data_IF_618273846167
#
_entry.id   IF_618273846167
#
_cell.length_a   1.000
_cell.length_b   1.000
_cell.length_c   1.000
_cell.angle_alpha   90.00
_cell.angle_beta   90.00
_cell.angle_gamma   90.00
#
_symmetry.space_group_name_H-M   'P 1'
#
loop_
_entity.id
_entity.type
_entity.pdbx_description
1 polymer ?
#
# COMPACT_ATOMS: atom_id res chain seq x y z
N UNK A 1 -4.49 -4.68 16.37
CA UNK A 1 -3.65 -3.61 15.57
C UNK A 1 -4.53 -3.77 14.48
N UNK A 2 -4.67 -2.38 13.23
CA UNK A 2 -4.88 -2.43 12.18
C UNK A 2 -3.22 -2.23 11.72
N UNK A 3 -3.48 -2.35 10.28
CA UNK A 3 -2.58 -2.71 9.25
C UNK A 3 -3.41 -2.30 8.21
N UNK A 4 -2.63 -1.32 7.72
CA UNK A 4 -3.05 -0.43 6.04
C UNK A 4 -1.81 -1.11 5.30
N UNK A 5 -1.72 -1.86 4.17
CA UNK A 5 -0.76 -2.34 3.55
C UNK A 5 -0.94 -1.47 1.89
N UNK A 6 -1.00 -0.01 2.07
CA UNK A 6 -0.55 1.04 1.03
C UNK A 6 -0.12 0.90 -0.15
N UNK A 7 0.27 1.44 -0.72
CA UNK A 7 1.38 1.62 -2.38
C UNK A 7 2.30 2.18 -1.72
N UNK A 8 2.27 3.15 -1.24
CA UNK A 8 3.46 3.97 -0.92
C UNK A 8 4.07 3.69 0.35
N UNK A 9 2.99 3.13 1.22
CA UNK A 9 3.76 3.61 3.03
C UNK A 9 2.57 1.98 3.81
N UNK A 10 3.14 1.46 4.82
CA UNK A 10 2.31 0.75 5.63
C UNK A 10 1.76 2.06 6.80
N UNK A 11 0.63 2.01 7.30
CA UNK A 11 0.06 2.61 8.08
C UNK A 11 -0.16 1.08 9.05
N UNK A 12 0.02 1.74 10.55
CA UNK A 12 0.19 0.94 11.57
C UNK A 12 -0.62 1.53 12.60
N UNK A 13 -1.82 0.90 13.18
CA UNK A 13 -2.86 1.68 14.59
C UNK A 13 -3.02 1.18 15.26
N UNK A 14 -2.75 0.91 16.40
CA UNK A 14 -2.96 0.16 17.33
C UNK A 14 -3.46 0.43 18.72
N UNK A 15 -4.67 -0.17 18.98
CA UNK A 15 -5.69 0.59 19.94
C UNK A 15 -5.40 -0.55 20.97
N UNK A 16 -5.95 -0.19 22.05
CA UNK A 16 -6.14 -0.26 23.58
C UNK A 16 -7.84 -0.38 24.40
N UNK A 17 -8.17 -0.57 25.47
CA UNK A 17 -9.35 -0.64 25.78
C UNK A 17 -10.01 1.16 25.89
N UNK A 18 -9.12 1.93 25.58
CA UNK A 18 -9.50 3.57 25.71
C UNK A 18 -9.37 4.01 24.46
N UNK A 19 -8.95 3.29 23.69
CA UNK A 19 -8.92 3.92 22.15
C UNK A 19 -7.30 3.24 21.29
N UNK A 20 -7.26 4.55 20.36
CA UNK A 20 -6.05 4.56 19.91
C UNK A 20 -4.79 4.84 21.03
N UNK A 21 -4.15 4.06 21.31
CA UNK A 21 -2.71 4.13 21.63
C UNK A 21 -1.23 3.87 21.24
N UNK A 22 -1.74 3.97 19.79
CA UNK A 22 -0.06 3.62 18.67
C UNK A 22 -0.72 4.00 17.64
N UNK A 23 -0.13 5.44 16.92
CA UNK A 23 -0.12 5.42 15.30
C UNK A 23 1.32 5.70 14.65
N UNK A 24 1.80 4.61 13.25
CA UNK A 24 2.45 5.48 13.17
C UNK A 24 2.53 4.77 11.39
N UNK A 25 3.00 5.60 10.76
CA UNK A 25 3.53 5.43 9.22
C UNK A 25 5.09 5.15 8.90
N UNK A 26 5.04 3.51 8.06
CA UNK A 26 6.53 3.38 7.62
C UNK A 26 6.26 3.64 5.97
N UNK A 27 7.79 3.89 5.53
CA UNK A 27 7.76 4.38 3.82
C UNK A 27 8.12 3.48 3.30
N UNK A 28 7.42 1.95 3.41
CA UNK A 28 7.58 0.85 3.00
C UNK A 28 5.87 0.50 2.40
N UNK A 29 6.00 0.14 0.56
CA UNK A 29 4.66 -0.38 0.73
C UNK A 29 4.56 -0.88 -0.77
N UNK A 30 3.66 -1.04 -1.50
CA UNK A 30 3.67 -1.65 -2.80
C UNK A 30 4.55 -1.44 -3.99
N UNK A 31 4.50 -0.38 -3.52
CA UNK A 31 5.51 -0.40 -4.64
C UNK A 31 7.16 -0.40 -4.86
N UNK A 32 6.90 -0.83 -3.95
CA UNK A 32 9.00 -1.80 -3.39
C UNK A 32 8.70 -3.17 -4.04
N UNK A 33 7.53 -3.60 -4.00
CA UNK A 33 7.44 -5.11 -4.63
C UNK A 33 7.65 -4.95 -6.16
N UNK A 34 6.74 -3.67 -6.91
CA UNK A 34 6.38 -3.55 -7.63
C UNK A 34 7.99 -3.04 -8.65
N UNK A 35 8.96 -2.13 -7.83
CA UNK A 35 10.16 -2.48 -8.33
C UNK A 35 11.28 -3.43 -8.29
N UNK A 36 10.87 -4.77 -7.55
CA UNK A 36 11.92 -5.65 -7.55
C UNK A 36 11.21 -5.92 -8.78
N UNK A 37 10.10 -6.31 -9.13
CA UNK A 37 9.15 -7.22 -10.35
C UNK A 37 9.58 -6.44 -11.29
N UNK A 38 9.51 -5.19 -11.71
CA UNK A 38 10.27 -4.38 -12.97
C UNK A 38 11.78 -4.97 -13.03
N UNK A 39 12.85 -4.75 -11.86
CA UNK A 39 14.13 -5.43 -12.26
C UNK A 39 14.21 -6.96 -12.50
N UNK A 40 13.25 -7.80 -11.80
CA UNK A 40 13.46 -9.19 -12.33
C UNK A 40 12.95 -9.75 -13.09
N UNK A 41 12.16 -8.74 -13.75
CA UNK A 41 11.15 -9.32 -14.94
C UNK A 41 11.88 -8.50 -16.25
N UNK A 42 12.97 -7.82 -15.89
CA UNK A 42 13.36 -6.84 -16.94
C UNK A 42 12.08 -5.98 -17.40
N UNK A 43 11.34 -5.47 -17.12
CA UNK A 43 10.71 -4.40 -17.85
C UNK A 43 9.66 -3.26 -17.03
N UNK A 44 9.10 -2.46 -17.86
CA UNK A 44 8.74 -0.72 -17.03
C UNK A 44 7.73 -1.15 -16.24
N UNK A 45 8.14 -0.10 -14.65
CA UNK A 45 7.69 0.07 -13.33
C UNK A 45 5.90 -0.40 -14.07
N UNK A 46 5.15 0.53 -14.99
CA UNK A 46 4.12 0.19 -15.39
C UNK A 46 3.35 -0.99 -15.74
N UNK A 47 4.20 -1.74 -16.61
CA UNK A 47 3.80 -3.56 -16.74
C UNK A 47 4.18 -4.30 -15.73
N UNK A 48 5.35 -3.88 -14.57
CA UNK A 48 5.38 -4.85 -13.51
C UNK A 48 4.65 -4.21 -12.65
N UNK A 49 3.62 -3.21 -12.38
CA UNK A 49 2.78 -3.25 -11.54
C UNK A 49 1.39 -3.49 -12.15
N UNK A 50 0.94 -3.79 -13.36
CA UNK A 50 0.04 -4.75 -14.12
C UNK A 50 0.08 -5.75 -13.87
N UNK A 51 1.57 -6.78 -13.84
CA UNK A 51 1.53 -8.16 -13.87
C UNK A 51 1.37 -8.29 -12.29
N UNK A 52 1.94 -7.69 -11.41
CA UNK A 52 1.79 -7.76 -9.63
C UNK A 52 0.04 -7.71 -9.52
N UNK A 53 -0.39 -7.01 -10.40
CA UNK A 53 -2.07 -6.53 -9.77
C UNK A 53 -2.76 -7.91 -10.38
N UNK A 54 -2.06 -8.31 -11.38
CA UNK A 54 -2.90 -9.81 -12.41
C UNK A 54 -2.66 -11.01 -11.57
N UNK A 55 -1.41 -11.33 -11.66
CA UNK A 55 -0.55 -12.55 -11.45
C UNK A 55 -0.24 -12.71 -9.82
N UNK A 56 0.51 -11.57 -8.43
CA UNK A 56 1.09 -11.28 -7.81
C UNK A 56 0.72 -12.55 -6.83
N UNK A 57 1.57 -13.08 -6.17
CA UNK A 57 0.97 -13.42 -4.61
C UNK A 57 2.09 -14.47 -3.77
N UNK A 58 2.39 -14.24 -2.81
CA UNK A 58 2.93 -14.53 -1.40
C UNK A 58 2.79 -15.66 -0.99
N UNK A 59 3.85 -16.16 -0.52
CA UNK A 59 3.87 -17.33 0.69
C UNK A 59 3.07 -18.97 -0.27
N UNK A 60 3.52 -18.83 -1.65
CA UNK A 60 2.81 -20.18 -2.01
C UNK A 60 1.72 -20.42 -2.33
N UNK A 61 1.24 -18.95 -2.12
CA UNK A 61 -0.52 -19.18 -2.56
C UNK A 61 -0.54 -18.81 -4.35
N UNK A 62 -0.03 -19.31 -5.04
CA UNK A 62 -0.11 -19.82 -6.28
C UNK A 62 0.55 -21.48 -6.74
N UNK A 63 -0.35 -21.66 -8.14
CA UNK A 63 0.65 -22.37 -8.63
C UNK A 63 1.93 -22.21 -9.11
N UNK A 64 3.37 -22.51 -8.92
CA UNK A 64 4.50 -22.25 -8.99
C UNK A 64 5.02 -22.12 -10.25
N UNK A 65 4.27 -22.87 -11.61
CA UNK A 65 4.25 -23.83 -12.67
C UNK A 65 3.41 -22.69 -13.83
N UNK A 66 2.40 -21.87 -12.94
CA UNK A 66 1.38 -21.01 -14.33
C UNK A 66 2.73 -20.27 -14.89
N UNK A 67 2.02 -20.44 -16.24
CA UNK A 67 3.08 -19.68 -17.60
C UNK A 67 2.02 -18.43 -16.89
N UNK A 68 2.32 -17.11 -17.36
CA UNK A 68 2.17 -16.00 -17.15
C UNK A 68 2.38 -14.72 -18.23
N UNK A 69 1.72 -13.95 -18.21
CA UNK A 69 2.05 -12.91 -19.59
C UNK A 69 2.72 -12.12 -18.63
N UNK A 70 3.70 -11.56 -18.95
CA UNK A 70 5.19 -10.57 -18.59
C UNK A 70 5.81 -9.74 -19.51
N UNK A 71 5.56 -8.50 -20.21
CA UNK A 71 6.00 -8.14 -21.01
C UNK A 71 7.49 -7.81 -20.65
N UNK A 72 8.63 -7.72 -21.37
CA UNK A 72 9.59 -7.56 -21.01
C UNK A 72 10.04 -6.73 -21.70
N UNK A 73 11.07 -5.51 -20.92
CA UNK A 73 11.47 -4.82 -22.18
C UNK A 73 12.73 -5.30 -23.21
N UNK A 74 12.86 -4.88 -24.45
CA UNK A 74 13.38 -4.89 -25.96
C UNK A 74 14.45 -4.03 -25.59
N UNK A 75 15.67 -4.53 -26.49
CA UNK A 75 16.85 -3.62 -26.70
C UNK A 75 17.18 -2.12 -27.44
N UNK A 76 15.47 -2.04 -27.91
CA UNK A 76 14.94 -1.15 -28.68
C UNK A 76 13.83 0.36 -27.93
N UNK A 77 14.11 -0.38 -26.75
CA UNK A 77 13.27 0.33 -25.59
C UNK A 77 11.58 0.09 -25.10
N UNK A 78 11.01 -1.16 -26.29
CA UNK A 78 9.76 -1.37 -26.69
C UNK A 78 9.61 -2.76 -25.61
N UNK A 79 8.08 -2.48 -25.40
CA UNK A 79 7.84 -3.57 -24.70
C UNK A 79 7.96 -5.02 -25.91
N UNK A 80 8.37 -5.69 -25.40
CA UNK A 80 8.03 -7.16 -26.12
C UNK A 80 7.49 -7.99 -25.63
N UNK A 81 6.15 -9.26 -25.89
CA UNK A 81 5.68 -9.49 -25.48
C UNK A 81 6.46 -11.33 -25.01
N UNK A 82 6.58 -11.41 -23.48
CA UNK A 82 7.06 -12.18 -23.04
C UNK A 82 6.35 -13.16 -22.01
N UNK A 83 6.64 -14.27 -21.56
CA UNK A 83 5.82 -14.88 -20.47
C UNK A 83 6.87 -15.57 -19.46
N UNK A 84 6.33 -15.55 -18.31
CA UNK A 84 7.36 -15.93 -16.75
C UNK A 84 6.66 -16.78 -16.29
N UNK A 85 6.72 -17.72 -14.87
CA UNK A 85 6.32 -18.49 -14.27
C UNK A 85 5.78 -17.73 -13.08
N UNK A 86 4.44 -17.81 -12.76
CA UNK A 86 4.50 -17.22 -11.70
C UNK A 86 4.35 -17.48 -10.41
N UNK A 87 5.40 -18.44 -10.61
CA UNK A 87 6.40 -18.73 -9.13
C UNK A 87 7.29 -17.60 -9.16
N UNK A 88 7.90 -17.40 -9.98
CA UNK A 88 9.13 -16.20 -10.30
C UNK A 88 8.64 -15.01 -9.88
N UNK A 89 7.31 -14.53 -9.91
CA UNK A 89 6.38 -13.66 -9.29
C UNK A 89 6.57 -13.48 -7.84
N UNK A 90 6.50 -14.79 -7.48
CA UNK A 90 5.70 -14.95 -5.73
C UNK A 90 6.93 -15.11 -5.43
N UNK A 91 7.98 -15.72 -5.75
CA UNK A 91 9.58 -15.79 -5.45
C UNK A 91 9.99 -14.29 -4.97
N UNK A 92 9.79 -13.13 -6.04
CA UNK A 92 10.42 -12.03 -6.30
C UNK A 92 9.77 -11.68 -4.84
N UNK A 93 8.42 -11.31 -5.05
CA UNK A 93 7.05 -10.50 -4.09
C UNK A 93 7.26 -10.97 -2.42
N UNK A 94 7.55 -12.04 -2.24
CA UNK A 94 7.46 -12.66 -0.92
C UNK A 94 8.46 -12.54 0.27
N UNK A 95 10.10 -12.40 -0.36
CA UNK A 95 10.51 -11.78 0.91
C UNK A 95 10.68 -10.02 1.04
N UNK A 96 9.86 -9.22 -0.09
CA UNK A 96 10.23 -7.88 0.18
C UNK A 96 8.61 -7.64 1.21
N UNK A 97 7.93 -8.74 1.23
CA UNK A 97 6.28 -8.58 2.05
C UNK A 97 7.00 -9.01 3.44
N UNK A 98 7.48 -10.02 3.06
CA UNK A 98 7.92 -10.61 4.98
C UNK A 98 8.92 -9.07 5.55
N UNK A 99 9.55 -8.93 4.86
CA UNK A 99 10.45 -7.78 5.23
C UNK A 99 10.01 -6.56 5.94
N UNK A 100 8.60 -5.88 5.00
CA UNK A 100 7.97 -4.90 5.18
C UNK A 100 6.85 -5.56 6.50
N UNK A 101 6.74 -6.42 6.57
CA UNK A 101 6.07 -7.27 7.57
C UNK A 101 6.95 -6.91 9.22
N UNK A 102 8.38 -8.02 8.93
CA UNK A 102 9.15 -7.60 9.75
C UNK A 102 9.59 -6.24 10.57
N UNK A 103 9.79 -5.77 9.34
CA UNK A 103 9.58 -3.74 9.90
C UNK A 103 8.53 -3.45 10.54
N UNK A 104 7.05 -3.83 10.84
CA UNK A 104 6.55 -3.83 11.44
C UNK A 104 6.25 -4.34 12.90
N UNK A 105 6.65 -5.51 13.13
CA UNK A 105 6.96 -5.95 14.23
C UNK A 105 7.49 -5.22 14.71
N UNK A 106 9.18 -4.61 14.45
CA UNK A 106 10.14 -4.12 14.85
C UNK A 106 9.77 -2.52 15.33
N UNK A 107 8.55 -2.25 15.16
CA UNK A 107 8.20 -0.68 15.28
C UNK A 107 7.16 -0.45 16.26
N UNK A 108 6.35 -2.23 16.40
CA UNK A 108 5.69 -2.44 17.60
C UNK A 108 6.51 -2.42 18.82
N UNK A 109 7.18 -3.37 19.06
CA UNK A 109 8.28 -3.65 19.48
C UNK A 109 8.51 -2.61 20.42
N UNK A 110 9.43 -1.71 19.50
CA UNK A 110 9.93 -0.65 19.66
C UNK A 110 8.69 0.87 20.87
N UNK A 111 7.56 0.75 20.35
CA UNK A 111 6.34 1.32 20.58
C UNK A 111 6.09 0.36 22.16
N UNK A 112 6.61 -0.68 22.45
CA UNK A 112 6.80 -0.81 23.88
C UNK A 112 5.41 -2.52 23.59
N UNK A 113 4.38 -2.51 22.12
CA UNK A 113 3.88 -3.64 21.62
C UNK A 113 4.25 -4.87 21.64
N UNK A 114 4.97 -5.09 23.03
CA UNK A 114 5.65 -6.48 22.73
C UNK A 114 5.20 -6.78 24.28
N UNK A 115 5.52 -8.59 24.53
CA UNK A 115 5.27 -9.61 25.92
C UNK A 115 4.06 -9.15 26.34
N UNK A 116 3.79 -9.16 27.23
CA UNK A 116 2.42 -8.69 27.99
C UNK A 116 1.63 -7.66 27.35
N UNK A 117 1.78 -7.06 26.69
CA UNK A 117 1.14 -5.80 25.51
C UNK A 117 0.89 -6.05 24.21
N UNK A 118 1.56 -7.43 24.29
CA UNK A 118 1.61 -7.87 22.76
C UNK A 118 0.58 -7.35 22.21
N UNK A 119 0.06 -7.14 20.59
CA UNK A 119 -1.22 -7.32 20.10
C UNK A 119 -1.55 -8.87 19.94
N UNK A 120 -2.90 -8.98 20.18
CA UNK A 120 -3.93 -10.36 20.28
C UNK A 120 -4.25 -10.39 19.06
N UNK A 121 -4.77 -9.56 18.07
CA UNK A 121 -5.23 -9.41 16.80
C UNK A 121 -4.77 -8.72 15.69
N UNK A 122 -4.45 -9.16 14.57
CA UNK A 122 -4.39 -7.79 13.53
C UNK A 122 -5.17 -7.67 12.13
N UNK A 123 -5.42 -6.82 12.25
CA UNK A 123 -6.68 -6.55 10.98
C UNK A 123 -5.54 -5.71 9.53
N UNK A 124 -5.75 -6.51 8.56
CA UNK A 124 -5.16 -6.23 7.71
C UNK A 124 -5.87 -5.46 6.33
N UNK A 125 -5.93 -4.29 5.84
CA UNK A 125 -6.17 -3.70 4.96
C UNK A 125 -5.38 -3.20 4.13
N UNK A 126 -5.84 -1.99 3.34
CA UNK A 126 -4.94 -1.35 1.92
C UNK A 126 -5.10 -2.36 0.89
N UNK A 127 -4.71 -2.02 -0.11
CA UNK A 127 -4.60 -2.85 -1.78
C UNK A 127 -3.64 -4.04 -1.45
N UNK A 128 -2.82 -3.85 -0.41
CA UNK A 128 -1.69 -5.43 -0.57
C UNK A 128 -2.22 -6.13 0.36
N UNK A 129 -3.48 -6.14 0.88
CA UNK A 129 -4.02 -7.19 1.61
C UNK A 129 -4.80 -8.15 0.86
N UNK A 130 -5.03 -7.44 -0.59
CA UNK A 130 -5.67 -8.33 -1.19
C UNK A 130 -4.19 -9.20 -2.19
N UNK A 131 -3.09 -8.86 -2.27
CA UNK A 131 -2.61 -10.35 -2.57
C UNK A 131 -2.52 -11.90 -2.03
N UNK A 132 -3.20 -12.76 -3.07
CA UNK A 132 -2.88 -13.67 -2.04
C UNK A 132 -1.85 -14.35 -1.27
N UNK A 133 -2.30 -15.27 -0.05
CA UNK A 133 -1.14 -15.72 0.86
C UNK A 133 -1.05 -14.33 1.48
N UNK A 134 -0.94 -13.14 1.21
CA UNK A 134 -0.66 -11.60 2.10
C UNK A 134 -0.99 -11.82 3.36
N UNK A 135 -2.09 -12.57 3.74
CA UNK A 135 -2.80 -12.91 5.29
C UNK A 135 -1.78 -13.75 5.89
N UNK A 136 -1.80 -14.73 5.45
CA UNK A 136 -0.63 -15.98 5.79
C UNK A 136 0.65 -15.48 6.13
N UNK A 137 1.01 -15.16 5.17
CA UNK A 137 2.48 -14.37 5.35
C UNK A 137 2.68 -13.55 6.50
N UNK A 138 1.60 -12.53 6.72
CA UNK A 138 1.39 -11.67 7.86
C UNK A 138 1.07 -12.33 9.29
N UNK A 139 0.63 -13.49 8.76
CA UNK A 139 0.07 -14.51 10.77
C UNK A 139 1.96 -14.58 11.14
N UNK A 140 2.26 -15.55 9.94
CA UNK A 140 3.81 -16.06 10.72
C UNK A 140 4.83 -14.58 10.46
N UNK A 141 4.61 -13.92 9.91
CA UNK A 141 5.94 -12.96 10.34
C UNK A 141 5.58 -12.13 11.36
N UNK A 142 4.36 -11.84 12.07
CA UNK A 142 3.90 -11.34 13.35
C UNK A 142 3.44 -12.00 14.46
N UNK A 143 3.55 -13.49 14.06
CA UNK A 143 3.55 -14.38 15.12
C UNK A 143 2.03 -14.02 15.64
N UNK A 144 1.15 -13.63 15.40
CA UNK A 144 -0.46 -13.42 16.07
C UNK A 144 -1.71 -13.73 14.62
N UNK A 145 -2.55 -13.86 14.86
CA UNK A 145 -3.68 -14.16 14.23
C UNK A 145 -4.00 -13.10 13.49
N UNK A 146 -3.78 -13.05 12.06
CA UNK A 146 -4.04 -12.23 11.21
C UNK A 146 -5.62 -12.64 10.34
N UNK A 147 -6.33 -11.53 10.63
CA UNK A 147 -7.77 -11.23 9.45
C UNK A 147 -7.69 -9.96 8.53
N UNK A 148 -8.51 -9.69 7.27
CA UNK A 148 -8.80 -9.26 6.46
C UNK A 148 -9.54 -8.20 6.87
N UNK A 149 -9.70 -7.01 7.23
CA UNK A 149 -10.66 -6.18 7.59
C UNK A 149 -11.53 -5.72 5.91
N UNK A 150 -12.33 -5.07 6.57
CA UNK A 150 -13.31 -4.73 5.69
C UNK A 150 -14.20 -3.23 6.11
N UNK A 151 -14.30 -2.57 4.93
CA UNK A 151 -15.07 -1.41 6.13
C UNK A 151 -16.68 -1.84 6.35
N UNK A 152 -17.27 -0.70 7.07
CA UNK A 152 -18.78 -1.15 7.64
C UNK A 152 -19.42 -0.69 6.67
N UNK A 153 -20.30 -1.26 6.33
CA UNK A 153 -21.77 -0.47 5.24
C UNK A 153 -21.93 0.19 5.34
N UNK A 154 -21.59 1.52 4.15
CA UNK A 154 -21.80 2.53 3.99
C UNK A 154 -22.76 2.75 2.56
N UNK A 155 -23.77 3.16 2.63
CA UNK A 155 -25.09 3.41 1.46
C UNK A 155 -24.71 3.75 0.51
N UNK A 156 -24.47 2.83 -0.70
CA UNK A 156 -24.15 2.95 -2.20
C UNK A 156 -22.64 2.09 -2.33
N UNK A 157 -22.03 1.72 -0.95
CA UNK A 157 -20.69 1.46 -1.14
C UNK A 157 -20.70 -0.11 -1.26
N UNK A 158 -20.65 -0.49 -3.08
CA UNK A 158 -20.57 -2.27 -3.25
C UNK A 158 -18.99 -2.36 -2.38
N UNK A 159 -20.26 -3.83 -1.69
CA UNK A 159 -19.26 -5.11 -0.90
C UNK A 159 -18.34 -5.73 -1.65
N UNK A 160 -17.69 -5.69 -2.98
CA UNK A 160 -16.65 -6.42 -3.42
C UNK A 160 -15.40 -6.64 -3.07
N UNK A 161 -15.35 -7.54 -3.33
CA UNK A 161 -13.62 -7.48 -3.22
C UNK A 161 -12.26 -6.93 -2.94
N UNK A 162 -12.59 -5.48 -3.18
CA UNK A 162 -11.88 -4.49 -3.42
C UNK A 162 -12.26 -4.06 -2.20
N UNK A 163 -13.25 -4.49 -1.20
CA UNK A 163 -13.23 -3.30 -0.25
C UNK A 163 -12.40 -3.25 0.85
N UNK A 164 -11.19 -3.99 1.54
CA UNK A 164 -10.07 -3.94 2.14
C UNK A 164 -9.41 -2.63 1.29
N UNK A 165 -9.48 -2.37 0.28
CA UNK A 165 -8.34 -1.11 -0.27
C UNK A 165 -8.80 0.34 0.01
N UNK A 166 -10.31 0.01 -0.03
CA UNK A 166 -11.16 1.53 0.35
C UNK A 166 -11.29 1.87 2.03
N UNK A 167 -10.68 1.10 2.45
CA UNK A 167 -10.61 1.05 4.21
C UNK A 167 -10.52 2.70 4.57
N UNK A 168 -9.77 3.26 4.24
CA UNK A 168 -9.17 4.41 5.04
C UNK A 168 -10.31 5.44 4.64
N UNK A 169 -10.40 5.27 3.10
CA UNK A 169 -11.75 6.32 2.68
C UNK A 169 -12.62 6.39 3.08
N UNK A 170 -13.02 5.16 3.02
CA UNK A 170 -14.40 4.81 3.90
C UNK A 170 -14.62 5.51 5.53
N UNK A 171 -13.46 5.28 6.20
CA UNK A 171 -13.61 5.69 7.38
C UNK A 171 -13.55 7.42 7.42
N UNK A 172 -12.49 7.69 6.25
CA UNK A 172 -12.55 9.38 6.32
C UNK A 172 -14.02 9.75 6.09
N UNK A 173 -14.28 8.98 5.08
CA UNK A 173 -16.36 9.42 4.79
C UNK A 173 -16.83 9.19 5.75
N UNK A 174 -16.88 7.78 6.59
CA UNK A 174 -17.62 7.63 8.46
C UNK A 174 -17.22 8.98 9.64
N UNK A 175 -15.84 9.26 9.19
CA UNK A 175 -15.72 10.19 10.57
C UNK A 175 -16.06 11.68 10.22
N UNK A 176 -16.51 11.80 8.87
CA UNK A 176 -16.90 13.11 8.40
C UNK A 176 -18.80 13.26 8.82
N UNK A 177 -19.11 12.06 8.74
CA UNK A 177 -20.42 11.98 8.76
C UNK A 177 -21.01 11.86 10.35
N UNK A 178 -20.35 11.20 10.94
CA UNK A 178 -20.20 11.09 12.78
C UNK A 178 -19.96 12.66 12.90
N UNK A 179 -19.19 13.32 12.86
CA UNK A 179 -18.67 14.43 13.19
C UNK A 179 -18.96 15.78 12.20
N UNK A 180 -20.29 16.02 12.25
CA UNK A 180 -20.69 17.04 10.93
C UNK A 180 -19.86 18.67 11.34
N UNK A 181 -19.51 19.07 12.81
CA UNK A 181 -18.99 20.36 13.04
C UNK A 181 -17.50 20.70 12.75
N UNK A 182 -16.94 19.72 11.43
CA UNK A 182 -15.65 20.21 11.20
C UNK A 182 -15.50 20.96 9.67
N UNK A 183 -16.89 21.28 9.77
CA UNK A 183 -16.70 22.50 8.56
C UNK A 183 -15.89 24.05 9.15
N UNK A 184 -16.08 24.18 10.20
CA UNK A 184 -15.31 25.25 11.10
C UNK A 184 -13.54 25.18 10.74
N UNK A 185 -13.36 24.04 10.51
CA UNK A 185 -11.61 23.86 9.97
C UNK A 185 -11.35 24.70 8.52
N UNK A 186 -12.46 24.86 7.90
CA UNK A 186 -11.99 24.97 6.54
C UNK A 186 -11.89 26.79 6.50
N UNK A 187 -12.39 27.51 7.53
CA UNK A 187 -11.78 28.61 7.72
C UNK A 187 -10.45 28.99 7.97
N UNK A 188 -9.82 28.31 8.58
CA UNK A 188 -8.73 28.27 9.24
C UNK A 188 -7.69 27.94 7.88
N UNK A 189 -7.98 27.51 6.95
CA UNK A 189 -7.21 27.35 5.63
C UNK A 189 -7.36 27.55 4.45
N UNK A 190 -7.42 29.17 4.64
CA UNK A 190 -6.87 29.78 3.36
C UNK A 190 -5.95 30.29 3.22
N UNK A 191 -5.27 29.28 2.15
CA UNK A 191 -3.98 29.12 1.79
C UNK A 191 -4.18 31.10 1.13
N UNK A 192 -3.28 31.78 1.77
CA UNK A 192 -2.92 33.08 1.95
C UNK A 192 -2.66 33.34 0.24
N UNK A 193 -3.48 34.21 -0.39
CA UNK A 193 -3.68 34.70 -1.99
C UNK A 193 -1.99 34.42 -2.76
N UNK A 194 -1.03 34.82 -1.33
CA UNK A 194 -0.04 35.10 -1.22
C UNK A 194 1.05 33.75 -1.74
N UNK A 195 0.51 32.79 -0.82
CA UNK A 195 0.93 30.98 -0.75
C UNK A 195 0.61 30.59 -2.24
N UNK A 196 -1.02 30.74 -2.48
CA UNK A 196 -1.19 29.93 -3.87
C UNK A 196 -0.03 30.48 -5.00
N UNK A 197 -0.14 31.87 -4.84
CA UNK A 197 0.43 32.60 -5.88
C UNK A 197 2.40 32.46 -6.11
N UNK A 198 2.86 31.89 -4.90
CA UNK A 198 4.25 31.08 -4.59
C UNK A 198 4.20 30.21 -5.65
N UNK A 199 3.60 29.56 -5.06
CA UNK A 199 3.13 28.05 -5.76
C UNK A 199 3.06 28.15 -6.96
N UNK A 200 2.31 28.49 -7.93
CA UNK A 200 1.97 28.96 -9.24
C UNK A 200 3.44 29.24 -10.00
N UNK A 201 3.76 30.44 -9.21
CA UNK A 201 5.44 30.85 -9.88
C UNK A 201 6.40 30.01 -9.95
N UNK A 202 6.31 29.06 -9.15
CA UNK A 202 7.03 28.10 -8.26
C UNK A 202 7.11 27.12 -9.61
N UNK A 203 6.00 26.94 -9.46
CA UNK A 203 5.45 25.34 -10.87
C UNK A 203 5.48 25.73 -12.48
N UNK A 204 5.78 27.03 -12.72
CA UNK A 204 5.77 27.83 -13.45
C UNK A 204 7.53 28.03 -14.47
N UNK A 205 8.06 28.55 -13.48
CA UNK A 205 9.34 28.71 -13.03
C UNK A 205 10.33 27.49 -13.71
N UNK A 206 10.02 26.19 -13.06
CA UNK A 206 10.20 24.86 -13.19
C UNK A 206 9.62 24.17 -14.18
N UNK A 207 8.07 24.54 -14.92
CA UNK A 207 8.28 23.86 -16.31
C UNK A 207 8.76 24.89 -17.04
N UNK A 208 9.06 26.01 -17.32
CA UNK A 208 10.11 27.34 -17.89
C UNK A 208 11.58 26.56 -18.12
N UNK A 209 11.90 25.79 -17.22
CA UNK A 209 13.22 26.03 -16.52
C UNK A 209 13.58 24.36 -17.82
N UNK A 210 12.36 23.15 -17.68
CA UNK A 210 12.49 22.02 -17.78
C UNK A 210 12.55 21.84 -19.41
N UNK A 211 11.34 23.06 -20.13
CA UNK A 211 11.40 23.00 -21.36
C UNK A 211 12.50 23.71 -22.09
N UNK A 212 13.25 24.74 -21.54
CA UNK A 212 14.34 24.96 -22.02
C UNK A 212 15.36 24.07 -22.09
N UNK A 213 15.91 22.77 -21.04
CA UNK A 213 16.96 22.03 -20.89
C UNK A 213 16.58 20.81 -21.60
N UNK A 214 15.15 20.89 -22.48
CA UNK A 214 14.53 19.45 -23.09
C UNK A 214 14.00 19.70 -24.47
N UNK A 215 14.31 21.04 -25.10
CA UNK A 215 14.37 21.52 -26.37
C UNK A 215 14.81 22.76 -26.46
#
# INVERSE_FOLDING_TARGET
VLLDLGAGAVGVSAFGPEGLVHAETIAAGGVRLTRDLAQRLETTFAAAERVKLAFGAVGGACDPREAVQAPKLGLDGRLEASTTLRGVIAETMTPRLAEMLLAVRDRLTRAGLSGENAPKRVVLVGGGSLIPGARDLAAEALRVPVRIGRPFELCGFDHGEAGPAFAAAAGLLRYRLDNPTLDDVEESFQPTLAHAAALMRNSAANAWNWLRENF
#
